data_IF_199502137529
#
_entry.id   IF_199502137529
#
_cell.length_a   1.000
_cell.length_b   1.000
_cell.length_c   1.000
_cell.angle_alpha   90.00
_cell.angle_beta   90.00
_cell.angle_gamma   90.00
#
_symmetry.space_group_name_H-M   'P 1'
#
loop_
_entity.id
_entity.type
_entity.pdbx_description
1 polymer ?
#
# COMPACT_ATOMS: atom_id res chain seq x y z
N UNK A 1 -31.02 34.74 -22.54
CA UNK A 1 -30.02 33.33 -22.35
C UNK A 1 -28.70 33.54 -22.28
N UNK A 2 -28.11 33.60 -21.22
CA UNK A 2 -26.84 33.90 -21.15
C UNK A 2 -26.45 32.88 -20.84
N UNK A 3 -25.37 32.14 -21.98
CA UNK A 3 -24.60 31.95 -21.66
C UNK A 3 -22.96 31.44 -20.83
N UNK A 4 -23.12 30.94 -19.60
CA UNK A 4 -21.61 31.46 -18.58
C UNK A 4 -20.76 30.52 -19.49
N UNK A 5 -19.71 31.39 -19.13
CA UNK A 5 -18.40 30.42 -20.01
C UNK A 5 -17.86 29.49 -19.12
N UNK A 6 -18.06 28.11 -19.30
CA UNK A 6 -16.86 26.73 -19.17
C UNK A 6 -15.27 27.26 -18.70
N UNK A 7 -15.04 27.22 -17.74
CA UNK A 7 -13.82 27.52 -17.27
C UNK A 7 -13.27 25.98 -16.95
N UNK A 8 -12.58 25.40 -17.94
CA UNK A 8 -11.52 24.55 -18.21
C UNK A 8 -10.49 23.90 -17.15
N UNK A 9 -10.63 23.29 -15.90
CA UNK A 9 -9.93 23.81 -14.95
C UNK A 9 -8.74 22.37 -15.64
N UNK A 10 -7.66 23.23 -15.67
CA UNK A 10 -6.46 22.17 -15.90
C UNK A 10 -5.89 21.04 -14.62
N UNK A 11 -5.90 19.97 -15.47
CA UNK A 11 -5.66 19.01 -14.24
C UNK A 11 -4.12 19.19 -14.00
N UNK A 12 -4.26 20.17 -12.80
CA UNK A 12 -2.99 20.35 -11.86
C UNK A 12 -2.01 18.85 -11.86
N UNK A 13 -0.91 18.59 -12.57
CA UNK A 13 -0.08 17.40 -12.54
C UNK A 13 0.59 16.86 -11.15
N UNK A 14 -0.87 17.06 -10.08
CA UNK A 14 -0.03 16.65 -8.73
C UNK A 14 -0.49 14.74 -8.61
N UNK A 15 0.68 13.99 -8.65
CA UNK A 15 0.77 12.70 -8.29
C UNK A 15 -0.90 12.19 -7.51
N UNK A 16 -1.91 11.19 -7.98
CA UNK A 16 -2.54 10.40 -7.32
C UNK A 16 -2.34 9.49 -5.88
N UNK A 17 -2.27 9.69 -4.87
CA UNK A 17 -1.69 9.15 -3.86
C UNK A 17 -1.03 9.62 -3.20
N UNK A 18 -1.16 11.12 -2.96
CA UNK A 18 0.11 11.52 -2.10
C UNK A 18 -0.62 11.28 -0.64
N UNK A 19 -2.01 11.38 -0.30
CA UNK A 19 -2.97 11.31 0.81
C UNK A 19 -3.49 10.28 1.19
N UNK A 20 -3.59 9.28 2.42
CA UNK A 20 -4.41 8.27 2.62
C UNK A 20 -5.16 8.40 4.20
N UNK A 21 -5.68 8.22 4.26
CA UNK A 21 -6.69 7.86 5.37
C UNK A 21 -6.15 7.08 6.17
N UNK A 22 -6.40 7.12 7.58
CA UNK A 22 -6.12 6.20 8.72
C UNK A 22 -7.21 5.48 9.24
N UNK A 23 -7.15 3.84 8.67
CA UNK A 23 -8.21 2.93 9.12
C UNK A 23 -8.64 3.29 10.40
N UNK A 24 -7.73 3.37 11.74
CA UNK A 24 -8.24 3.40 13.44
C UNK A 24 -8.44 4.73 13.44
N UNK A 25 -8.12 6.04 13.44
CA UNK A 25 -8.00 7.20 13.41
C UNK A 25 -9.06 8.35 12.81
N UNK A 26 -8.78 7.84 11.92
CA UNK A 26 -9.52 8.37 10.26
C UNK A 26 -9.03 9.93 9.71
N UNK A 27 -7.52 9.78 10.06
CA UNK A 27 -6.32 11.26 10.03
C UNK A 27 -6.05 10.94 8.81
N UNK A 28 -6.42 12.39 7.61
CA UNK A 28 -5.58 12.40 6.42
C UNK A 28 -3.71 12.51 6.71
N UNK A 29 -3.53 11.48 6.15
CA UNK A 29 -1.83 11.11 6.15
C UNK A 29 -1.05 11.57 4.79
N UNK A 30 -0.05 12.24 4.67
CA UNK A 30 0.90 12.17 3.43
C UNK A 30 1.29 10.98 3.25
N UNK A 31 1.46 10.35 2.52
CA UNK A 31 1.86 8.83 2.22
C UNK A 31 3.73 8.91 2.50
N UNK A 32 4.37 9.66 2.22
CA UNK A 32 5.54 9.75 2.17
C UNK A 32 6.37 9.82 4.05
N UNK A 33 5.29 10.47 4.74
CA UNK A 33 5.88 10.91 6.15
C UNK A 33 5.49 9.12 6.54
N UNK A 34 4.44 8.70 6.17
CA UNK A 34 3.66 7.54 6.89
C UNK A 34 5.13 5.88 6.30
N UNK A 35 5.62 6.39 4.95
CA UNK A 35 6.64 5.58 4.82
C UNK A 35 7.93 5.90 5.45
N UNK A 36 8.26 7.32 5.60
CA UNK A 36 9.77 7.86 6.84
C UNK A 36 9.25 7.01 7.98
N UNK A 37 8.29 6.68 8.75
CA UNK A 37 8.01 6.35 9.65
C UNK A 37 7.21 5.13 10.19
N UNK A 38 8.09 4.02 9.29
CA UNK A 38 7.93 2.84 9.13
C UNK A 38 6.75 1.87 9.38
N UNK A 39 5.54 2.68 8.17
CA UNK A 39 4.28 2.69 8.23
C UNK A 39 3.44 2.53 9.19
N UNK A 40 4.05 3.56 10.13
CA UNK A 40 2.87 3.59 12.09
C UNK A 40 2.34 5.12 11.57
N UNK A 41 1.31 5.02 12.10
CA UNK A 41 0.26 6.32 11.84
C UNK A 41 0.91 7.27 13.26
N UNK A 42 1.31 8.25 12.62
CA UNK A 42 2.00 9.49 13.69
C UNK A 42 1.03 10.01 14.93
N UNK A 43 -0.31 9.89 14.55
CA UNK A 43 -1.45 10.93 15.30
C UNK A 43 -1.95 9.18 16.58
N UNK A 44 -2.16 8.26 15.76
CA UNK A 44 -2.36 7.16 16.81
C UNK A 44 -1.57 5.78 16.80
N UNK A 45 -0.62 5.72 16.46
CA UNK A 45 0.55 4.70 16.81
C UNK A 45 -0.17 3.16 16.24
N UNK A 46 -1.45 3.39 15.17
CA UNK A 46 -1.66 2.04 14.71
C UNK A 46 -0.64 1.89 13.69
N UNK A 47 -0.24 0.65 13.52
CA UNK A 47 0.65 -0.09 12.31
C UNK A 47 -0.32 -0.76 11.70
N UNK A 48 0.12 -0.13 10.19
CA UNK A 48 -0.61 -0.85 8.88
C UNK A 48 0.17 -1.57 8.53
N UNK A 49 -0.97 -2.32 7.94
CA UNK A 49 0.19 -3.94 7.10
C UNK A 49 0.98 -3.04 5.98
N UNK A 50 2.17 -3.89 5.72
CA UNK A 50 2.93 -3.93 5.29
C UNK A 50 3.32 -5.60 4.25
N UNK A 51 4.06 -5.60 3.04
CA UNK A 51 4.15 -6.26 2.02
C UNK A 51 5.48 -6.91 3.01
N UNK A 52 5.86 -8.65 2.80
CA UNK A 52 6.25 -9.06 3.20
C UNK A 52 8.12 -8.10 2.70
N UNK A 53 8.34 -8.34 1.58
CA UNK A 53 9.45 -7.72 1.17
C UNK A 53 9.89 -5.98 1.36
N UNK A 54 8.68 -5.32 1.96
CA UNK A 54 8.81 -4.04 2.49
C UNK A 54 9.42 -4.55 4.19
N UNK A 55 8.86 -5.43 4.86
CA UNK A 55 9.34 -5.65 6.46
C UNK A 55 10.92 -5.72 6.26
N UNK A 56 11.49 -6.62 5.04
CA UNK A 56 12.72 -7.25 5.21
C UNK A 56 13.36 -5.98 4.49
N UNK A 57 12.92 -5.18 3.91
CA UNK A 57 13.77 -4.10 3.79
C UNK A 57 13.87 -2.86 4.90
N UNK A 58 13.16 -3.11 5.74
CA UNK A 58 13.08 -2.56 6.75
C UNK A 58 14.16 -3.50 8.15
N UNK A 59 14.81 -4.31 8.61
CA UNK A 59 14.85 -5.66 9.15
C UNK A 59 16.48 -5.43 8.66
N UNK A 60 16.66 -5.76 7.07
CA UNK A 60 17.86 -6.39 7.09
C UNK A 60 19.19 -5.29 6.74
N UNK A 61 20.22 -5.23 7.12
CA UNK A 61 21.11 -4.51 6.22
C UNK A 61 20.83 -4.25 5.07
N UNK A 62 21.63 -3.25 4.07
CA UNK A 62 21.11 -3.18 3.13
C UNK A 62 22.41 -4.11 2.30
N UNK A 63 21.54 -4.55 1.19
CA UNK A 63 22.25 -5.46 0.25
C UNK A 63 22.49 -6.89 1.12
N UNK A 64 22.33 -7.25 2.65
CA UNK A 64 22.47 -8.20 3.13
C UNK A 64 21.44 -9.88 2.76
N UNK A 65 20.31 -9.30 2.64
CA UNK A 65 19.22 -10.49 2.87
C UNK A 65 19.35 -11.35 1.03
N UNK A 66 19.28 -12.40 1.31
CA UNK A 66 19.24 -13.66 0.20
C UNK A 66 18.48 -14.23 0.32
N UNK A 67 17.27 -14.33 -0.44
CA UNK A 67 15.99 -14.75 -0.96
C UNK A 67 16.10 -16.43 -0.45
N UNK A 68 15.48 -17.58 -0.31
CA UNK A 68 15.78 -18.74 0.19
C UNK A 68 14.93 -19.73 -0.40
N UNK A 69 14.41 -20.35 -1.57
CA UNK A 69 13.73 -20.75 -2.32
C UNK A 69 12.82 -20.25 -3.05
N UNK A 70 13.21 -19.31 -3.83
CA UNK A 70 11.96 -18.52 -4.79
C UNK A 70 11.51 -19.22 -5.61
N UNK A 71 11.34 -20.55 -5.83
CA UNK A 71 10.61 -21.38 -6.69
C UNK A 71 9.61 -21.91 -6.05
N UNK A 72 9.60 -21.79 -4.55
CA UNK A 72 8.51 -23.12 -3.80
C UNK A 72 7.53 -22.49 -4.05
N UNK A 73 6.33 -23.19 -3.90
CA UNK A 73 5.40 -22.95 -4.20
C UNK A 73 4.04 -24.06 -3.94
N UNK A 74 2.36 -23.45 -3.98
CA UNK A 74 1.70 -24.20 -2.65
C UNK A 74 1.19 -25.35 -3.92
N UNK A 75 1.38 -26.70 -3.90
CA UNK A 75 0.20 -27.33 -4.54
C UNK A 75 -0.82 -27.95 -3.94
N UNK A 76 -1.91 -28.75 -4.74
CA UNK A 76 -2.84 -28.94 -3.67
C UNK A 76 -3.29 -30.41 -4.04
N UNK A 77 -2.48 -31.31 -3.02
CA UNK A 77 -2.83 -32.53 -2.95
C UNK A 77 -4.37 -32.99 -2.57
N UNK A 78 -5.14 -31.99 -2.50
CA UNK A 78 -6.10 -33.01 -1.66
C UNK A 78 -7.15 -32.84 -2.70
N UNK A 79 -6.87 -32.24 -4.12
CA UNK A 79 -7.73 -31.87 -5.22
C UNK A 79 -9.33 -31.16 -4.55
N UNK A 80 -9.13 -29.94 -3.58
CA UNK A 80 -9.71 -29.41 -3.06
C UNK A 80 -10.68 -28.24 -3.74
N UNK A 81 -11.87 -28.11 -4.01
CA UNK A 81 -12.92 -26.93 -4.56
C UNK A 81 -13.71 -26.47 -3.92
N UNK A 82 -13.43 -24.91 -3.33
CA UNK A 82 -14.66 -24.42 -3.09
C UNK A 82 -15.25 -24.05 -4.05
N UNK A 83 -16.33 -23.40 -3.98
CA UNK A 83 -17.39 -22.48 -4.90
C UNK A 83 -16.47 -21.28 -5.62
N UNK A 84 -15.82 -20.87 -5.40
CA UNK A 84 -14.73 -20.39 -6.49
C UNK A 84 -13.63 -20.81 -6.40
N UNK A 85 -12.74 -21.02 -7.31
CA UNK A 85 -11.29 -21.51 -7.13
C UNK A 85 -11.23 -19.79 -6.85
N UNK A 86 -9.49 -20.44 -6.27
CA UNK A 86 -8.78 -19.39 -5.51
C UNK A 86 -7.64 -18.56 -6.38
N UNK A 87 -7.64 -18.99 -7.85
CA UNK A 87 -7.11 -18.28 -8.82
C UNK A 87 -6.92 -17.10 -9.48
#
# INVERSE_FOLDING_TARGET
MSQQPTVEVEKSGIPAGLWMRCPACGAMLFRKAMEENLHVCPECQHHFRISARERVRQICDENSFEERYPNLESVDPLGFNDKKAYA
#
